data_IF_691523547571
#
_entry.id   IF_691523547571
#
_cell.length_a   1.000
_cell.length_b   1.000
_cell.length_c   1.000
_cell.angle_alpha   90.00
_cell.angle_beta   90.00
_cell.angle_gamma   90.00
#
_symmetry.space_group_name_H-M   'P 1'
#
loop_
_entity.id
_entity.type
_entity.pdbx_description
1 polymer ?
#
# COMPACT_ATOMS: atom_id res chain seq x y z
N UNK A 1 -19.98 -9.14 -15.03
CA UNK A 1 -20.96 -9.45 -14.12
C UNK A 1 -20.82 -8.34 -13.43
N UNK A 2 -22.01 -8.75 -12.50
CA UNK A 2 -22.67 -7.71 -11.50
C UNK A 2 -22.00 -7.32 -10.32
N UNK A 3 -20.43 -6.42 -9.97
CA UNK A 3 -20.02 -6.23 -9.18
C UNK A 3 -20.53 -4.84 -8.07
N UNK A 4 -20.60 -5.20 -6.71
CA UNK A 4 -20.38 -4.52 -5.72
C UNK A 4 -19.44 -3.98 -5.20
N UNK A 5 -18.70 -2.61 -5.09
CA UNK A 5 -17.60 -2.30 -4.46
C UNK A 5 -17.88 -1.22 -3.53
N UNK A 6 -17.23 -1.81 -1.61
CA UNK A 6 -17.30 -1.33 -0.41
C UNK A 6 -16.31 -0.82 -0.19
N UNK A 7 -16.74 0.58 -0.09
CA UNK A 7 -15.71 1.57 0.75
C UNK A 7 -15.71 1.92 1.95
N UNK A 8 -15.23 2.26 3.26
CA UNK A 8 -15.60 2.63 4.11
C UNK A 8 -14.86 4.16 4.43
N UNK A 9 -14.10 4.91 4.67
CA UNK A 9 -13.48 6.05 4.74
C UNK A 9 -12.84 6.41 3.74
N UNK A 10 -11.83 5.67 3.30
CA UNK A 10 -10.97 6.06 2.07
C UNK A 10 -11.38 5.34 0.75
N UNK A 11 -11.61 5.72 -0.11
CA UNK A 11 -12.02 5.57 -1.64
C UNK A 11 -11.05 4.76 -2.38
N UNK A 12 -10.65 3.72 -1.87
CA UNK A 12 -9.70 2.16 -2.45
C UNK A 12 -9.77 1.89 -3.41
N UNK A 13 -11.51 1.83 -3.33
CA UNK A 13 -11.77 0.56 -4.66
C UNK A 13 -12.29 1.53 -6.07
N UNK A 14 -11.76 2.58 -5.88
CA UNK A 14 -12.03 3.70 -7.18
C UNK A 14 -11.66 3.37 -8.26
N UNK A 15 -9.88 2.94 -8.40
CA UNK A 15 -9.23 2.43 -9.42
C UNK A 15 -10.27 1.13 -9.42
N UNK A 16 -9.98 0.23 -8.98
CA UNK A 16 -10.88 -1.22 -8.85
C UNK A 16 -12.07 -0.83 -9.73
N UNK A 17 -12.52 -0.09 -9.42
CA UNK A 17 -14.09 0.60 -9.76
C UNK A 17 -14.18 0.72 -11.35
N UNK A 18 -13.07 1.77 -11.73
CA UNK A 18 -13.14 2.00 -12.90
C UNK A 18 -12.15 0.76 -13.55
N UNK A 19 -11.64 0.01 -13.23
CA UNK A 19 -10.81 -1.19 -14.35
C UNK A 19 -12.18 -1.91 -14.25
N UNK A 20 -12.64 -2.22 -13.14
CA UNK A 20 -14.19 -3.42 -13.67
C UNK A 20 -15.13 -2.71 -14.38
N UNK A 21 -15.27 -1.24 -14.69
CA UNK A 21 -16.27 -0.77 -15.67
C UNK A 21 -15.40 -0.88 -17.44
N UNK A 22 -14.12 -0.84 -17.08
CA UNK A 22 -13.63 -0.93 -18.31
C UNK A 22 -12.95 -2.50 -18.94
N UNK A 23 -13.30 -3.18 -17.94
CA UNK A 23 -13.65 -4.53 -18.14
C UNK A 23 -14.61 -5.27 -18.76
N UNK A 24 -15.89 -4.26 -18.61
CA UNK A 24 -17.14 -4.54 -18.59
C UNK A 24 -18.14 -5.18 -17.78
N UNK A 25 -17.53 -4.60 -16.55
CA UNK A 25 -18.41 -5.33 -15.54
C UNK A 25 -19.48 -4.53 -15.29
N UNK A 26 -21.16 -4.58 -14.66
CA UNK A 26 -21.93 -3.86 -14.23
C UNK A 26 -21.67 -3.49 -12.92
N UNK A 27 -20.82 -2.17 -12.62
CA UNK A 27 -20.46 -1.98 -11.53
C UNK A 27 -21.25 -0.87 -10.86
N UNK A 28 -21.48 -1.32 -8.78
CA UNK A 28 -22.15 -0.30 -8.15
C UNK A 28 -21.07 -0.11 -6.98
N UNK A 29 -20.65 1.49 -6.93
CA UNK A 29 -19.62 1.44 -5.77
C UNK A 29 -20.34 2.15 -4.71
N UNK A 30 -20.23 1.71 -3.35
CA UNK A 30 -20.43 2.31 -2.33
C UNK A 30 -19.42 2.95 -2.12
N UNK A 31 -19.55 4.27 -1.08
CA UNK A 31 -18.38 4.95 -0.91
C UNK A 31 -18.96 5.82 0.09
N UNK A 32 -19.06 5.80 1.87
CA UNK A 32 -19.84 6.99 2.43
C UNK A 32 -19.51 8.19 2.47
N UNK A 33 -20.12 9.20 1.40
CA UNK A 33 -19.22 10.21 0.97
C UNK A 33 -19.89 11.20 2.43
N UNK A 34 -19.32 12.29 2.84
CA UNK A 34 -19.22 13.31 3.45
C UNK A 34 -18.69 14.45 3.02
N UNK A 35 -19.16 15.36 3.53
CA UNK A 35 -18.48 16.91 2.80
C UNK A 35 -17.13 16.89 2.76
N UNK A 36 -16.20 16.10 3.28
CA UNK A 36 -14.41 16.07 3.22
C UNK A 36 -14.28 15.40 1.92
N UNK A 37 -15.06 14.22 1.38
CA UNK A 37 -15.11 13.46 0.37
C UNK A 37 -16.00 13.06 -1.20
N UNK A 38 -16.59 13.73 -0.36
CA UNK A 38 -17.97 13.44 -1.18
C UNK A 38 -17.50 13.98 -2.98
N UNK A 39 -16.74 14.76 -3.26
CA UNK A 39 -16.33 14.79 -4.81
C UNK A 39 -15.69 13.91 -5.18
N UNK A 40 -15.00 12.45 -4.68
CA UNK A 40 -13.97 11.37 -5.09
C UNK A 40 -14.76 10.73 -6.13
N UNK A 41 -14.35 10.58 -7.40
CA UNK A 41 -15.03 9.77 -8.22
C UNK A 41 -15.71 10.34 -9.04
N UNK A 42 -16.54 11.86 -9.06
CA UNK A 42 -17.26 12.88 -9.41
C UNK A 42 -16.97 13.17 -10.76
N UNK A 43 -18.04 12.26 -11.59
CA UNK A 43 -18.14 12.78 -13.26
C UNK A 43 -17.38 11.36 -13.67
N UNK A 44 -16.41 10.49 -12.82
CA UNK A 44 -15.60 9.34 -12.92
C UNK A 44 -16.69 7.74 -13.33
N UNK A 45 -17.50 8.00 -12.19
CA UNK A 45 -18.16 7.14 -11.73
C UNK A 45 -19.59 7.24 -11.12
N UNK A 46 -20.64 6.37 -10.55
CA UNK A 46 -21.78 6.91 -10.16
C UNK A 46 -21.65 5.56 -8.81
N UNK A 47 -21.82 6.51 -7.68
CA UNK A 47 -22.20 5.80 -6.79
C UNK A 47 -23.50 5.74 -6.07
N UNK A 48 -23.54 4.51 -5.18
CA UNK A 48 -24.73 4.20 -4.45
C UNK A 48 -24.75 4.63 -2.89
N UNK A 49 -26.05 5.49 -2.62
CA UNK A 49 -26.05 5.85 -1.17
C UNK A 49 -26.26 4.98 -0.36
N UNK A 50 -26.56 3.73 -0.43
CA UNK A 50 -26.99 2.67 -0.06
C UNK A 50 -26.64 1.27 -0.61
N UNK A 51 -25.86 0.02 -0.01
CA UNK A 51 -25.16 -0.85 -0.71
C UNK A 51 -26.05 -2.19 -0.15
N UNK A 52 -27.49 -2.12 1.09
CA UNK A 52 -28.08 -2.86 1.15
C UNK A 52 -29.13 -3.99 0.08
N UNK A 53 -29.99 -3.01 -0.70
CA UNK A 53 -29.78 -3.11 -2.00
C UNK A 53 -29.42 -3.85 -2.98
N UNK A 54 -27.86 -3.38 -3.07
CA UNK A 54 -27.23 -3.71 -4.09
C UNK A 54 -26.16 -5.11 -3.54
N UNK A 55 -26.52 -5.95 -2.72
CA UNK A 55 -25.84 -7.16 -1.99
C UNK A 55 -26.57 -8.24 -2.84
N UNK A 56 -28.21 -8.56 -2.61
CA UNK A 56 -28.35 -9.44 -3.29
C UNK A 56 -28.64 -9.12 -4.96
N UNK A 57 -27.98 -8.19 -5.50
CA UNK A 57 -28.31 -7.57 -7.32
C UNK A 57 -27.06 -8.25 -7.31
N UNK A 58 -25.70 -8.26 -6.58
CA UNK A 58 -24.59 -8.49 -7.16
C UNK A 58 -24.14 -9.76 -7.46
N UNK A 59 -23.27 -10.27 -7.99
CA UNK A 59 -22.41 -11.31 -8.26
C UNK A 59 -21.31 -11.98 -7.41
N UNK A 60 -20.60 -10.70 -7.02
CA UNK A 60 -19.74 -10.67 -6.49
C UNK A 60 -19.68 -8.92 -5.55
N UNK A 61 -19.00 -9.11 -3.86
CA UNK A 61 -19.14 -7.90 -3.50
C UNK A 61 -17.30 -8.26 -2.76
N UNK A 62 -16.93 -6.64 -3.18
CA UNK A 62 -15.59 -7.07 -2.37
C UNK A 62 -15.70 -5.76 -1.64
N UNK A 63 -15.50 -6.06 -0.22
CA UNK A 63 -14.92 -5.18 0.71
C UNK A 63 -13.65 -4.60 0.54
N UNK A 64 -13.42 -3.39 0.68
CA UNK A 64 -11.78 -2.45 0.45
C UNK A 64 -11.26 -2.40 1.79
N UNK A 65 -11.72 -2.79 2.65
CA UNK A 65 -11.25 -2.11 4.26
C UNK A 65 -11.74 -3.34 5.00
N UNK A 66 -11.37 -3.11 6.45
CA UNK A 66 -11.20 -4.47 7.36
C UNK A 66 -11.98 -3.42 8.66
N UNK A 67 -12.31 -1.98 8.40
CA UNK A 67 -12.54 -1.44 9.72
C UNK A 67 -14.39 -1.20 9.96
N UNK A 68 -15.14 -0.97 9.06
CA UNK A 68 -16.22 -0.78 8.67
C UNK A 68 -17.46 -1.70 7.69
N UNK A 69 -17.98 -2.26 8.13
CA UNK A 69 -19.10 -3.09 7.40
C UNK A 69 -19.23 -4.31 7.77
N UNK A 70 -17.79 -5.01 8.39
CA UNK A 70 -17.72 -6.37 8.64
C UNK A 70 -18.75 -7.10 9.34
N UNK A 71 -19.68 -7.01 9.81
CA UNK A 71 -20.56 -7.29 10.10
C UNK A 71 -22.01 -7.55 8.95
N UNK A 72 -22.19 -6.65 8.60
CA UNK A 72 -23.31 -6.97 7.28
C UNK A 72 -22.61 -7.35 5.80
N UNK A 73 -21.44 -8.15 6.23
CA UNK A 73 -20.42 -8.72 5.04
C UNK A 73 -20.78 -10.14 5.79
N UNK A 74 -20.41 -9.94 7.20
CA UNK A 74 -20.31 -11.52 7.43
C UNK A 74 -21.89 -12.17 7.58
N UNK A 75 -22.80 -11.10 7.78
CA UNK A 75 -24.31 -11.55 7.38
C UNK A 75 -24.54 -11.86 5.73
N UNK A 76 -23.97 -11.11 4.79
CA UNK A 76 -24.52 -11.61 3.65
C UNK A 76 -24.12 -12.39 3.26
N UNK A 77 -22.27 -13.07 3.57
CA UNK A 77 -21.40 -14.44 3.15
C UNK A 77 -23.11 -15.39 4.11
N UNK A 78 -23.69 -15.62 5.15
CA UNK A 78 -24.40 -16.45 5.75
C UNK A 78 -25.55 -16.54 4.76
N UNK A 79 -25.93 -15.62 4.19
CA UNK A 79 -26.94 -15.45 2.90
C UNK A 79 -26.29 -15.83 1.74
N UNK A 80 -25.11 -16.26 1.71
CA UNK A 80 -24.77 -16.99 -0.10
C UNK A 80 -24.40 -15.98 -0.73
N UNK A 81 -24.00 -15.12 0.09
CA UNK A 81 -23.90 -14.06 -1.03
C UNK A 81 -21.75 -14.02 -1.32
N UNK A 82 -21.78 -13.81 -2.68
CA UNK A 82 -19.97 -14.09 -2.56
C UNK A 82 -19.37 -12.83 -2.18
N UNK A 83 -18.45 -13.10 -1.43
CA UNK A 83 -17.94 -11.43 -0.56
C UNK A 83 -16.30 -11.90 -0.52
N UNK A 84 -15.41 -11.39 -1.68
CA UNK A 84 -14.12 -10.83 -0.94
C UNK A 84 -13.76 -10.21 -0.24
N UNK A 85 -12.98 -10.11 0.99
CA UNK A 85 -12.06 -9.48 1.99
C UNK A 85 -12.73 -9.83 3.47
N UNK A 86 -11.77 -9.00 4.01
CA UNK A 86 -12.18 -9.37 5.77
C UNK A 86 -13.22 -10.03 6.48
N UNK A 87 -13.11 -10.82 7.37
CA UNK A 87 -14.71 -11.01 8.33
C UNK A 87 -14.03 -10.37 9.76
N UNK A 88 -15.15 -10.27 10.40
CA UNK A 88 -15.25 -9.76 11.81
C UNK A 88 -14.03 -9.98 12.21
N UNK A 89 -13.83 -11.68 12.42
CA UNK A 89 -12.71 -12.08 13.41
C UNK A 89 -11.42 -12.17 12.80
N UNK A 90 -11.59 -12.09 11.70
CA UNK A 90 -9.89 -12.19 10.46
C UNK A 90 -9.27 -10.17 11.15
N UNK A 91 -10.36 -9.21 11.00
CA UNK A 91 -9.80 -8.06 11.06
C UNK A 91 -9.28 -7.69 12.28
N UNK A 92 -9.31 -8.56 13.26
CA UNK A 92 -8.66 -7.83 14.90
C UNK A 92 -7.34 -8.31 15.08
N UNK A 93 -6.86 -9.27 13.58
CA UNK A 93 -6.00 -9.68 13.65
C UNK A 93 -4.51 -8.65 13.28
N UNK A 94 -5.27 -7.84 12.49
CA UNK A 94 -4.46 -6.42 12.03
C UNK A 94 -4.83 -4.86 13.06
N UNK A 95 -6.65 -5.02 13.68
CA UNK A 95 -6.84 -4.00 14.57
C UNK A 95 -6.34 -4.33 15.88
N UNK A 96 -6.54 -5.44 16.53
CA UNK A 96 -5.80 -5.16 18.01
C UNK A 96 -4.48 -6.25 17.67
N UNK A 97 -3.17 -4.83 18.29
CA UNK A 97 -2.12 -5.71 17.56
C UNK A 97 -1.99 -6.69 18.80
N UNK A 98 -2.34 -6.91 19.78
CA UNK A 98 -2.23 -7.96 20.91
C UNK A 98 -2.50 -9.16 20.57
N UNK A 99 -3.47 -9.29 19.94
CA UNK A 99 -4.37 -10.25 19.15
C UNK A 99 -3.24 -10.76 18.08
N UNK A 100 -2.84 -9.79 17.12
CA UNK A 100 -2.36 -10.46 16.25
C UNK A 100 -1.09 -11.20 16.81
N UNK A 101 -0.14 -10.45 17.48
CA UNK A 101 1.08 -11.10 18.00
C UNK A 101 0.38 -12.54 18.56
N UNK A 102 -0.60 -12.49 19.40
CA UNK A 102 -0.96 -13.66 20.10
C UNK A 102 -0.81 -14.54 18.94
N UNK A 103 -1.56 -14.73 17.87
CA UNK A 103 -2.12 -15.60 16.83
C UNK A 103 -0.97 -15.62 16.21
N UNK A 104 0.24 -15.30 15.98
CA UNK A 104 2.05 -15.36 15.85
C UNK A 104 2.56 -16.17 16.73
N UNK A 105 2.62 -15.96 17.97
CA UNK A 105 3.28 -17.11 18.75
C UNK A 105 2.59 -18.67 18.89
N UNK A 106 1.54 -18.03 18.71
CA UNK A 106 0.01 -19.85 18.90
C UNK A 106 0.33 -20.50 18.20
N UNK A 107 0.95 -20.20 16.63
CA UNK A 107 2.01 -20.93 15.41
C UNK A 107 2.91 -21.04 15.39
N UNK A 108 3.61 -20.58 16.71
CA UNK A 108 4.97 -21.51 16.80
C UNK A 108 6.20 -20.19 15.85
N UNK A 109 5.35 -18.95 15.39
CA UNK A 109 6.30 -17.50 15.20
C UNK A 109 6.83 -16.88 15.92
N UNK A 110 8.00 -17.07 15.75
CA UNK A 110 8.65 -15.91 17.08
C UNK A 110 8.03 -14.20 16.77
N UNK A 111 8.11 -13.13 17.67
CA UNK A 111 7.52 -12.18 17.49
C UNK A 111 8.62 -11.43 18.23
N UNK A 112 8.34 -9.97 17.94
CA UNK A 112 10.10 -8.96 18.89
C UNK A 112 9.06 -9.07 20.48
N UNK A 113 9.42 -9.07 21.27
CA UNK A 113 8.98 -8.72 22.80
C UNK A 113 8.31 -8.01 22.54
N UNK A 114 6.78 -7.74 23.66
CA UNK A 114 5.63 -6.44 23.79
C UNK A 114 5.27 -6.81 24.87
N UNK A 115 4.47 -5.40 25.19
CA UNK A 115 3.72 -5.19 26.46
C UNK A 115 3.13 -4.21 26.22
N UNK A 116 1.75 -4.76 26.43
CA UNK A 116 0.38 -3.59 26.46
C UNK A 116 0.43 -3.21 27.58
N UNK A 117 0.11 -1.21 27.04
CA UNK A 117 -0.42 -0.11 28.30
C UNK A 117 -1.70 0.45 27.89
N UNK A 118 -2.65 0.50 28.81
CA UNK A 118 -3.95 1.32 28.56
C UNK A 118 -3.36 2.67 29.21
N UNK A 119 -2.40 3.43 29.61
CA UNK A 119 -2.01 4.38 29.96
C UNK A 119 -0.57 4.64 29.78
N UNK A 120 -0.26 5.95 29.61
CA UNK A 120 1.02 6.25 29.64
C UNK A 120 1.71 6.43 30.65
N UNK A 121 1.34 6.52 32.25
CA UNK A 121 2.25 6.43 33.20
C UNK A 121 2.76 5.50 33.42
N UNK A 122 2.42 4.20 33.37
CA UNK A 122 2.76 2.60 33.51
C UNK A 122 3.56 2.31 32.05
N UNK A 123 3.66 3.09 30.92
CA UNK A 123 4.19 2.93 29.72
C UNK A 123 5.80 3.80 30.54
N UNK A 124 5.41 5.01 30.47
CA UNK A 124 6.77 5.80 30.71
C UNK A 124 7.55 5.26 32.37
N UNK A 125 6.79 5.13 33.03
CA UNK A 125 7.59 3.75 34.58
C UNK A 125 8.21 2.70 34.09
N UNK A 126 7.73 1.99 32.92
CA UNK A 126 8.16 0.92 32.32
C UNK A 126 9.35 1.23 31.60
N UNK A 127 9.67 2.14 30.46
CA UNK A 127 10.44 2.75 30.03
C UNK A 127 11.68 2.87 30.74
N UNK A 128 11.49 3.30 31.94
CA UNK A 128 12.47 4.22 32.52
C UNK A 128 13.33 2.96 33.58
N UNK A 129 12.51 1.97 33.52
CA UNK A 129 12.80 0.55 34.45
C UNK A 129 13.85 0.20 33.19
N UNK A 130 13.34 -0.14 32.06
CA UNK A 130 14.24 -0.90 30.92
C UNK A 130 15.56 0.00 30.28
N UNK A 131 15.32 1.22 29.99
CA UNK A 131 16.50 2.41 29.44
C UNK A 131 17.02 1.72 28.34
N UNK A 132 16.15 1.54 27.60
CA UNK A 132 16.22 1.21 26.37
C UNK A 132 14.92 1.27 25.19
N UNK A 133 15.58 1.92 24.46
CA UNK A 133 14.22 2.19 23.01
C UNK A 133 13.38 1.14 22.88
N UNK A 134 12.02 1.36 22.66
CA UNK A 134 10.84 0.49 22.22
C UNK A 134 10.11 1.43 20.72
N UNK A 135 9.51 0.46 19.95
CA UNK A 135 8.30 0.83 19.27
C UNK A 135 6.97 1.35 20.14
N UNK A 136 6.37 2.70 19.73
CA UNK A 136 5.45 2.51 20.25
C UNK A 136 4.26 2.37 19.18
N UNK A 137 2.92 0.95 19.18
CA UNK A 137 1.83 1.05 18.24
C UNK A 137 0.71 1.18 19.48
N UNK A 138 0.14 2.10 18.51
CA UNK A 138 -1.38 1.87 19.29
C UNK A 138 -2.09 0.94 18.65
N UNK A 139 -3.47 0.10 19.06
CA UNK A 139 -4.12 -0.45 18.48
C UNK A 139 -5.07 -0.10 18.01
N UNK A 140 -6.23 -0.56 17.10
CA UNK A 140 -7.56 -0.09 16.78
C UNK A 140 -6.99 1.39 15.44
N UNK A 141 -8.14 1.77 14.96
CA UNK A 141 -7.91 3.10 14.09
C UNK A 141 -7.63 4.12 14.92
N UNK A 142 -6.10 4.13 15.60
CA UNK A 142 -5.61 5.13 15.81
C UNK A 142 -4.50 6.12 15.23
N UNK A 143 -4.68 7.49 15.50
CA UNK A 143 -3.75 8.26 14.80
C UNK A 143 -2.49 7.81 14.49
N UNK A 144 -1.94 7.85 12.93
CA UNK A 144 -1.08 6.59 12.94
C UNK A 144 0.45 7.83 13.50
N UNK A 145 0.15 9.59 13.94
CA UNK A 145 1.19 9.79 15.05
C UNK A 145 2.10 9.41 16.01
N UNK A 146 1.05 8.40 16.29
CA UNK A 146 1.04 7.74 18.22
C UNK A 146 2.10 6.40 17.50
N UNK A 147 2.10 6.37 16.14
CA UNK A 147 3.61 5.05 16.16
C UNK A 147 4.75 5.48 16.08
N UNK A 148 5.70 5.08 16.72
CA UNK A 148 7.06 5.88 16.70
C UNK A 148 7.82 4.77 16.96
N UNK A 149 8.70 5.09 16.27
CA UNK A 149 10.40 4.10 16.27
C UNK A 149 11.33 4.95 16.78
N UNK A 150 11.02 4.74 18.35
CA UNK A 150 12.41 5.38 19.11
C UNK A 150 13.78 4.85 18.69
N UNK A 151 15.06 5.94 19.10
CA UNK A 151 16.19 5.94 18.65
C UNK A 151 17.00 6.05 19.89
N UNK A 152 16.17 6.32 21.16
CA UNK A 152 16.77 5.90 22.56
C UNK A 152 15.78 5.73 23.57
N UNK A 153 16.14 5.47 24.59
CA UNK A 153 14.54 5.81 25.64
C UNK A 153 14.10 6.97 25.80
N UNK A 154 15.10 7.64 25.76
CA UNK A 154 15.00 9.49 26.18
C UNK A 154 13.87 10.20 24.92
N UNK A 155 14.04 10.07 23.97
CA UNK A 155 13.59 10.27 22.78
C UNK A 155 11.68 9.98 22.87
N UNK A 156 12.01 8.77 23.53
CA UNK A 156 10.59 7.84 23.78
C UNK A 156 9.65 8.77 24.95
N UNK A 157 10.35 8.56 26.26
CA UNK A 157 9.66 9.13 27.59
C UNK A 157 9.27 10.42 26.78
N UNK A 158 9.96 11.24 25.87
CA UNK A 158 9.83 12.75 25.24
C UNK A 158 8.32 12.73 25.14
N UNK A 159 8.15 11.40 23.70
CA UNK A 159 6.59 11.64 22.97
C UNK A 159 5.78 11.19 23.64
N UNK A 160 5.95 9.84 24.62
CA UNK A 160 5.21 9.50 25.58
C UNK A 160 4.40 10.78 26.58
N UNK A 161 5.01 11.04 27.03
CA UNK A 161 5.01 12.77 28.29
C UNK A 161 4.36 13.94 27.43
N UNK A 162 4.44 14.14 26.07
CA UNK A 162 4.13 14.66 25.14
C UNK A 162 2.70 14.26 24.73
N UNK A 163 2.17 13.04 24.66
CA UNK A 163 1.04 12.20 24.42
C UNK A 163 0.45 12.20 25.52
N UNK A 164 0.54 11.71 26.75
CA UNK A 164 0.09 12.30 27.60
C UNK A 164 -0.69 13.44 27.83
N UNK A 165 0.41 14.49 28.35
CA UNK A 165 -0.31 15.59 27.77
C UNK A 165 -1.19 16.61 27.59
N UNK A 166 -0.97 15.45 26.21
CA UNK A 166 -2.36 15.99 25.00
C UNK A 166 -3.27 15.10 24.73
N UNK A 167 -3.17 14.03 26.20
CA UNK A 167 -4.44 13.42 25.97
C UNK A 167 -5.01 12.61 24.56
N UNK A 168 -3.67 12.56 24.03
CA UNK A 168 -4.05 11.29 22.61
C UNK A 168 -4.19 10.26 22.84
N UNK A 169 -4.25 9.19 23.79
CA UNK A 169 -4.81 7.89 23.90
C UNK A 169 -6.17 7.68 23.55
N UNK A 170 -6.15 7.07 23.04
CA UNK A 170 -7.88 6.35 22.71
C UNK A 170 -8.11 4.94 22.88
N UNK A 171 -7.48 4.24 23.34
CA UNK A 171 -7.56 2.88 23.70
C UNK A 171 -6.02 2.39 23.72
N UNK A 172 -5.83 0.52 23.53
CA UNK A 172 -4.59 0.44 24.11
C UNK A 172 -3.43 0.30 23.42
N UNK A 173 -2.17 0.40 23.80
CA UNK A 173 -0.68 0.53 22.80
C UNK A 173 0.17 -0.38 23.48
N UNK A 174 0.75 -1.13 22.24
CA UNK A 174 2.05 -1.93 22.99
C UNK A 174 3.52 -1.22 22.66
N UNK A 175 4.05 -1.49 23.80
CA UNK A 175 5.58 -0.98 23.28
C UNK A 175 6.26 -2.77 23.01
N UNK A 176 7.00 -2.14 21.79
CA UNK A 176 7.54 -3.44 21.71
C UNK A 176 9.08 -3.51 21.37
N UNK A 177 10.06 -4.49 21.71
CA UNK A 177 11.58 -4.14 21.02
C UNK A 177 11.59 -3.93 19.87
N UNK A 178 12.68 -2.77 19.65
CA UNK A 178 12.93 -2.28 18.13
C UNK A 178 13.81 -3.28 17.70
N UNK A 179 13.42 -4.31 16.28
CA UNK A 179 14.39 -4.96 15.82
C UNK A 179 15.66 -4.46 14.49
N UNK A 180 16.39 -4.04 14.69
CA UNK A 180 17.33 -3.52 13.16
C UNK A 180 17.63 -4.57 12.39
N UNK A 181 17.34 -4.33 11.04
CA UNK A 181 17.18 -5.53 9.84
C UNK A 181 16.78 -5.04 8.71
N UNK A 182 16.03 -5.65 8.07
CA UNK A 182 16.17 -5.07 6.68
C UNK A 182 14.22 -5.56 6.44
N UNK A 183 13.20 -4.58 6.51
CA UNK A 183 12.24 -4.60 6.28
C UNK A 183 11.57 -5.03 4.83
N UNK A 184 10.68 -6.51 5.46
CA UNK A 184 10.00 -7.05 3.93
C UNK A 184 8.96 -7.30 4.21
N UNK A 185 7.62 -7.48 3.56
CA UNK A 185 6.58 -8.10 3.54
C UNK A 185 6.26 -9.40 3.29
N UNK A 186 5.13 -10.05 3.11
CA UNK A 186 4.80 -10.99 2.33
C UNK A 186 3.15 -11.17 2.53
N UNK A 187 2.32 -11.06 1.05
CA UNK A 187 0.96 -11.67 1.32
C UNK A 187 0.81 -12.83 -0.04
N UNK A 188 -0.31 -13.30 0.48
CA UNK A 188 -0.96 -14.50 -0.30
C UNK A 188 -2.76 -13.92 -0.21
N UNK A 189 -3.34 -14.40 -1.48
CA UNK A 189 -4.68 -14.52 -1.23
C UNK A 189 -5.39 -15.65 -0.89
N UNK A 190 -6.15 -15.60 0.29
CA UNK A 190 -6.65 -16.70 1.20
C UNK A 190 -8.04 -17.39 0.49
N UNK A 191 -8.59 -18.42 0.30
CA UNK A 191 -9.30 -19.13 -0.25
C UNK A 191 -10.63 -19.95 1.11
N UNK A 192 -11.25 -20.23 0.79
CA UNK A 192 -11.70 -21.46 1.92
C UNK A 192 -11.34 -22.73 1.74
N UNK A 193 -10.74 -22.87 0.44
CA UNK A 193 -9.64 -24.06 1.06
C UNK A 193 -8.50 -24.17 1.01
N UNK A 194 -7.94 -22.65 1.21
CA UNK A 194 -6.51 -22.15 1.89
C UNK A 194 -5.99 -21.42 0.62
N UNK A 195 -4.66 -21.09 0.83
CA UNK A 195 -3.96 -20.15 -0.08
C UNK A 195 -4.38 -20.26 -1.69
N UNK A 196 -4.59 -19.48 -2.27
CA UNK A 196 -4.54 -19.09 -3.71
C UNK A 196 -3.45 -18.50 -4.28
N UNK A 197 -3.16 -19.04 -5.48
CA UNK A 197 -2.00 -18.81 -6.55
C UNK A 197 -0.34 -18.09 -5.42
N UNK A 198 0.23 -17.42 -6.25
CA UNK A 198 1.76 -17.08 -5.81
C UNK A 198 1.73 -16.09 -4.61
N UNK A 199 2.88 -15.82 -3.82
CA UNK A 199 2.97 -15.00 -3.06
C UNK A 199 3.33 -13.31 -3.30
N UNK A 200 3.01 -12.60 -2.94
CA UNK A 200 3.57 -11.53 -3.18
C UNK A 200 4.41 -10.96 -2.21
N UNK A 201 5.60 -11.02 -2.40
CA UNK A 201 6.92 -10.14 -2.04
C UNK A 201 7.03 -9.06 -1.57
N UNK A 202 6.74 -7.75 -0.99
CA UNK A 202 7.11 -6.52 -0.58
C UNK A 202 7.45 -5.60 0.01
N UNK A 203 8.12 -4.57 -0.61
CA UNK A 203 8.79 -3.85 0.38
C UNK A 203 8.07 -1.94 0.55
N UNK A 204 7.73 -1.93 1.43
CA UNK A 204 7.10 -0.35 1.81
C UNK A 204 8.21 0.41 1.65
N UNK A 205 7.23 1.45 1.73
CA UNK A 205 8.33 2.84 1.99
C UNK A 205 7.34 3.69 2.95
N UNK A 206 7.56 3.78 3.90
CA UNK A 206 5.81 4.46 5.00
C UNK A 206 6.23 5.92 5.23
N UNK A 207 7.66 6.64 5.16
CA UNK A 207 8.10 8.03 5.48
C UNK A 207 7.79 8.96 4.43
N UNK A 208 7.29 10.21 4.54
CA UNK A 208 6.93 11.26 3.52
C UNK A 208 7.97 11.47 2.50
N UNK A 209 9.18 11.61 3.23
CA UNK A 209 10.54 11.94 2.35
C UNK A 209 11.70 11.21 1.83
N UNK A 210 11.95 11.32 1.22
CA UNK A 210 13.48 10.39 0.75
C UNK A 210 14.33 10.40 2.05
N UNK A 211 15.26 9.40 1.94
CA UNK A 211 15.99 9.29 3.17
C UNK A 211 15.35 8.50 4.17
N UNK A 212 14.35 8.18 4.43
CA UNK A 212 13.34 7.65 5.23
C UNK A 212 13.24 9.29 6.11
N UNK A 213 12.74 10.33 6.14
CA UNK A 213 12.79 11.48 6.42
C UNK A 213 11.09 12.05 6.57
N UNK A 214 11.15 12.47 7.70
CA UNK A 214 9.81 13.51 7.88
C UNK A 214 8.43 12.61 8.50
N UNK A 215 7.19 12.42 8.61
CA UNK A 215 6.58 11.62 9.50
C UNK A 215 6.23 10.33 8.87
N UNK A 216 5.91 9.37 9.51
CA UNK A 216 5.01 8.14 9.06
C UNK A 216 3.80 8.77 8.61
N UNK A 217 3.86 8.04 7.16
CA UNK A 217 2.15 8.11 6.58
C UNK A 217 1.96 6.64 6.27
N UNK A 218 0.66 6.41 6.05
CA UNK A 218 0.11 5.31 5.19
C UNK A 218 1.28 4.48 4.47
N UNK A 219 1.64 4.85 3.29
CA UNK A 219 2.84 4.24 2.64
C UNK A 219 2.84 5.59 1.70
N UNK A 220 4.01 5.50 1.14
CA UNK A 220 4.56 6.73 -0.17
C UNK A 220 5.09 6.60 -1.24
N UNK A 221 5.19 4.65 -1.45
CA UNK A 221 5.16 3.81 -2.36
C UNK A 221 5.64 2.34 -1.56
N UNK A 222 5.53 1.57 -2.94
CA UNK A 222 6.15 -0.05 -2.70
C UNK A 222 6.45 -0.26 -3.46
N UNK A 223 7.53 -1.26 -3.54
CA UNK A 223 7.96 -1.99 -5.10
C UNK A 223 7.47 -3.51 -4.34
N UNK A 224 7.05 -4.16 -5.55
CA UNK A 224 6.70 -6.07 -5.21
C UNK A 224 6.98 -6.52 -6.51
N UNK A 225 6.68 -7.80 -6.00
CA UNK A 225 6.88 -8.86 -7.46
C UNK A 225 6.43 -9.96 -6.48
N UNK A 226 5.27 -10.55 -7.92
CA UNK A 226 5.12 -12.50 -7.35
C UNK A 226 5.83 -13.40 -7.46
N UNK A 227 5.90 -14.52 -6.63
CA UNK A 227 6.86 -15.63 -6.96
C UNK A 227 6.02 -16.82 -6.53
N UNK A 228 6.05 -17.70 -7.00
CA UNK A 228 6.17 -19.21 -6.59
C UNK A 228 6.26 -19.74 -5.38
N UNK A 229 7.63 -19.51 -5.28
CA UNK A 229 8.80 -19.92 -3.89
C UNK A 229 8.83 -18.60 -3.00
N UNK A 230 8.13 -18.29 -1.85
CA UNK A 230 8.91 -17.33 -0.62
C UNK A 230 9.01 -18.11 0.48
N UNK A 231 10.33 -17.74 1.00
CA UNK A 231 10.83 -18.53 2.02
C UNK A 231 10.32 -17.70 3.19
N UNK A 232 9.65 -16.29 3.00
CA UNK A 232 9.15 -15.86 4.35
C UNK A 232 7.60 -16.12 4.44
N UNK A 233 6.51 -16.84 2.83
CA UNK A 233 5.94 -16.84 2.90
C UNK A 233 5.68 -18.07 3.89
N UNK A 234 6.71 -18.95 3.54
CA UNK A 234 6.51 -21.17 4.03
C UNK A 234 6.72 -20.42 5.71
N UNK A 235 7.55 -19.50 6.29
CA UNK A 235 7.60 -19.27 7.60
C UNK A 235 6.54 -18.71 8.68
N UNK A 236 6.07 -17.63 7.91
CA UNK A 236 4.86 -16.79 8.21
C UNK A 236 3.80 -16.59 8.12
N UNK A 237 3.34 -17.12 7.08
CA UNK A 237 2.00 -17.01 6.51
C UNK A 237 1.27 -19.27 6.35
N UNK A 238 2.52 -19.85 6.24
CA UNK A 238 1.78 -21.08 5.51
C UNK A 238 1.20 -21.27 7.02
N UNK A 239 1.75 -21.46 8.22
CA UNK A 239 1.42 -21.99 9.44
C UNK A 239 0.09 -21.46 10.02
N UNK A 240 0.27 -20.05 9.45
CA UNK A 240 -1.55 -19.61 9.94
C UNK A 240 -2.72 -20.36 8.66
N UNK A 241 -2.34 -21.09 7.92
CA UNK A 241 -3.45 -21.43 6.88
C UNK A 241 -4.46 -21.66 7.65
N UNK A 242 -4.70 -22.78 8.47
CA UNK A 242 -5.68 -23.23 8.98
C UNK A 242 -6.95 -22.08 10.16
N UNK A 243 -5.93 -21.04 10.62
CA UNK A 243 -6.35 -20.13 12.11
C UNK A 243 -7.44 -19.12 10.41
N UNK A 244 -6.38 -18.62 10.08
CA UNK A 244 -7.20 -17.83 8.68
C UNK A 244 -8.44 -18.46 8.22
N UNK A 245 -7.98 -19.94 7.72
CA UNK A 245 -9.35 -20.22 7.11
C UNK A 245 -10.94 -20.72 8.28
N UNK A 246 -10.52 -20.39 9.35
CA UNK A 246 -11.50 -20.74 10.31
C UNK A 246 -11.96 -19.22 10.68
N UNK A 247 -11.29 -18.17 10.21
CA UNK A 247 -11.77 -16.85 10.68
C UNK A 247 -12.92 -16.73 9.17
N UNK A 248 -12.95 -17.70 7.94
CA UNK A 248 -13.86 -17.21 7.15
C UNK A 248 -13.51 -16.23 6.22
N UNK A 249 -12.05 -15.75 6.07
CA UNK A 249 -11.60 -15.05 5.63
C UNK A 249 -11.10 -15.20 4.25
N UNK A 250 -11.86 -14.39 3.12
CA UNK A 250 -11.58 -14.23 1.63
C UNK A 250 -11.11 -13.58 1.30
N UNK A 251 -9.71 -13.54 0.68
CA UNK A 251 -8.31 -12.01 -0.17
C UNK A 251 -7.23 -11.97 0.73
N UNK A 252 -6.73 -11.32 0.25
CA UNK A 252 -5.83 -10.73 0.49
C UNK A 252 -5.00 -10.60 1.75
N UNK A 253 -4.16 -11.42 2.05
CA UNK A 253 -3.69 -11.37 3.85
C UNK A 253 -2.03 -10.67 3.94
N UNK A 254 -1.53 -10.60 4.26
CA UNK A 254 0.17 -9.84 4.22
C UNK A 254 0.53 -9.52 5.59
N UNK A 255 1.72 -9.72 5.77
CA UNK A 255 2.59 -10.06 7.20
C UNK A 255 3.38 -9.11 6.99
N UNK A 256 3.74 -7.84 7.68
CA UNK A 256 5.27 -7.49 7.78
C UNK A 256 6.34 -7.96 8.50
N UNK A 257 7.17 -7.51 8.15
CA UNK A 257 8.80 -8.54 9.02
C UNK A 257 9.76 -7.76 8.94
N UNK A 258 10.61 -7.34 9.98
CA UNK A 258 11.90 -7.28 9.72
C UNK A 258 12.67 -8.82 9.78
N UNK A 259 13.59 -8.89 8.69
CA UNK A 259 14.48 -9.75 8.49
C UNK A 259 15.62 -9.28 9.35
N UNK A 260 16.26 -9.89 10.46
CA UNK A 260 17.46 -10.02 11.50
C UNK A 260 17.81 -10.93 10.96
N UNK A 261 19.66 -11.39 10.55
CA UNK A 261 20.34 -12.62 10.94
C UNK A 261 19.72 -13.78 10.35
N UNK A 262 19.06 -13.30 9.02
CA UNK A 262 18.08 -14.60 8.67
C UNK A 262 17.32 -14.74 9.31
N UNK A 263 16.52 -14.32 9.90
CA UNK A 263 15.19 -15.10 10.78
C UNK A 263 14.17 -14.00 10.66
N UNK A 264 12.72 -14.13 10.00
CA UNK A 264 12.01 -13.01 9.93
C UNK A 264 11.32 -12.60 11.44
N UNK A 265 11.30 -11.48 11.55
CA UNK A 265 10.57 -10.78 12.81
C UNK A 265 8.97 -10.40 12.52
N UNK A 266 8.26 -10.73 12.59
CA UNK A 266 6.71 -10.43 12.37
C UNK A 266 5.96 -8.92 12.96
N UNK A 267 5.97 -8.14 12.57
CA UNK A 267 5.42 -6.53 13.38
C UNK A 267 4.01 -6.36 13.23
N UNK A 268 3.19 -6.49 12.45
CA UNK A 268 1.79 -6.41 12.03
C UNK A 268 1.08 -7.23 10.67
N UNK A 269 -0.15 -7.47 11.18
CA UNK A 269 -1.12 -8.01 10.11
C UNK A 269 -1.13 -7.04 9.04
N UNK A 270 -1.78 -7.12 8.12
CA UNK A 270 -2.67 -6.22 7.16
C UNK A 270 -3.57 -7.26 6.51
N UNK A 271 -5.03 -7.32 6.98
CA UNK A 271 -5.82 -8.31 6.79
C UNK A 271 -6.62 -7.47 5.53
N UNK A 272 -5.78 -6.99 4.61
CA UNK A 272 -6.92 -6.58 3.41
C UNK A 272 -5.39 -6.02 2.34
N UNK A 273 -6.11 -6.15 0.89
CA UNK A 273 -4.76 -4.99 -0.16
C UNK A 273 -4.21 -4.09 0.94
N UNK A 274 -2.83 -3.71 0.69
CA UNK A 274 -2.37 -2.60 1.79
C UNK A 274 -2.40 -1.50 0.27
N UNK A 275 -2.46 -0.16 0.77
CA UNK A 275 -2.74 0.93 -0.19
C UNK A 275 -1.34 2.09 0.25
N UNK A 276 -0.46 1.75 -1.31
CA UNK A 276 -0.77 1.63 -2.50
C UNK A 276 -0.65 0.23 -3.51
N UNK A 277 -0.53 -0.33 -2.46
CA UNK A 277 -0.12 -1.60 -2.52
C UNK A 277 -1.24 -2.39 -4.00
N UNK A 278 -2.54 -2.77 -3.58
CA UNK A 278 -3.61 -3.16 -4.36
C UNK A 278 -3.42 -2.23 -6.15
N UNK A 279 -3.03 -1.05 -5.84
CA UNK A 279 -3.20 -0.54 -6.88
C UNK A 279 -1.40 -0.86 -7.86
N UNK A 280 -0.46 -1.07 -7.67
CA UNK A 280 0.79 -1.61 -7.70
C UNK A 280 0.81 -2.83 -8.59
N UNK A 281 -0.27 -3.91 -7.43
CA UNK A 281 -0.17 -4.99 -7.61
C UNK A 281 -1.08 -5.31 -8.84
N UNK A 282 -2.17 -4.72 -9.41
CA UNK A 282 -2.91 -5.07 -10.62
C UNK A 282 -1.74 -4.76 -11.85
N UNK A 283 -0.96 -4.10 -11.60
CA UNK A 283 0.32 -4.09 -12.86
C UNK A 283 0.76 -5.61 -13.61
N UNK A 284 0.60 -6.96 -12.27
CA UNK A 284 1.62 -7.62 -12.39
C UNK A 284 -0.18 -8.55 -12.68
N UNK A 285 -0.87 -8.04 -12.56
CA UNK A 285 -2.42 -9.09 -13.04
C UNK A 285 -2.56 -9.17 -14.32
N UNK A 286 -3.02 -10.00 -14.84
CA UNK A 286 -3.35 -10.69 -16.25
C UNK A 286 -4.23 -11.42 -16.63
N UNK A 287 -5.28 -10.76 -17.23
CA UNK A 287 -6.72 -10.85 -17.49
C UNK A 287 -7.59 -9.57 -16.93
N UNK A 288 -9.24 -10.59 -16.52
CA UNK A 288 -10.11 -9.91 -15.93
C UNK A 288 -10.11 -9.53 -14.23
N UNK A 289 -10.45 -8.02 -13.91
CA UNK A 289 -9.74 -7.98 -12.83
C UNK A 289 -10.77 -8.36 -11.72
N UNK A 290 -12.01 -9.12 -11.96
CA UNK A 290 -12.77 -9.79 -10.84
C UNK A 290 -13.05 -11.17 -11.12
N UNK A 291 -13.00 -11.64 -12.13
CA UNK A 291 -13.33 -12.80 -12.55
C UNK A 291 -12.53 -13.95 -11.65
N UNK A 292 -11.34 -13.26 -11.95
CA UNK A 292 -10.18 -13.99 -10.90
C UNK A 292 -10.82 -14.56 -8.95
N UNK A 293 -11.42 -13.27 -9.05
CA UNK A 293 -11.72 -12.96 -7.30
C UNK A 293 -13.35 -13.81 -7.22
N UNK A 294 -14.19 -14.22 -8.17
CA UNK A 294 -15.02 -15.04 -7.63
C UNK A 294 -14.29 -16.22 -8.29
N UNK A 295 -13.40 -16.66 -8.92
CA UNK A 295 -12.89 -18.19 -8.68
C UNK A 295 -11.86 -18.28 -7.68
N UNK A 296 -11.25 -17.02 -7.01
CA UNK A 296 -10.87 -17.30 -5.37
C UNK A 296 -11.53 -17.64 -4.64
N UNK A 297 -13.06 -17.15 -4.26
CA UNK A 297 -13.83 -17.57 -3.67
C UNK A 297 -14.42 -18.66 -3.65
N UNK A 298 -14.13 -19.37 -4.62
CA UNK A 298 -14.78 -20.96 -5.32
C UNK A 298 -13.58 -22.23 -4.94
N UNK A 299 -12.49 -21.34 -4.85
CA UNK A 299 -11.27 -22.25 -4.80
C UNK A 299 -10.30 -22.17 -5.12
N UNK A 300 -10.45 -21.18 -6.52
CA UNK A 300 -9.72 -21.70 -8.01
C UNK A 300 -8.74 -20.60 -8.29
N UNK A 301 -7.44 -21.30 -8.77
CA UNK A 301 -6.48 -20.52 -8.71
C UNK A 301 -6.60 -20.28 -10.55
N UNK A 302 -7.11 -19.20 -10.90
CA UNK A 302 -7.15 -18.76 -12.12
C UNK A 302 -6.22 -17.08 -12.76
N UNK A 303 -5.75 -16.48 -11.21
CA UNK A 303 -5.42 -15.55 -11.62
C UNK A 303 -4.11 -15.34 -12.16
N UNK A 304 -3.72 -15.00 -13.57
CA UNK A 304 -2.84 -14.95 -14.27
C UNK A 304 -2.28 -13.68 -14.06
N UNK A 305 -0.53 -13.97 -14.10
CA UNK A 305 0.87 -13.47 -12.83
C UNK A 305 1.68 -13.15 -14.21
N UNK A 306 1.95 -12.02 -14.00
CA UNK A 306 3.62 -11.58 -14.75
C UNK A 306 4.70 -11.63 -13.48
N UNK A 307 5.10 -12.98 -13.50
CA UNK A 307 6.40 -13.29 -12.71
C UNK A 307 8.10 -12.89 -13.69
N UNK A 308 7.29 -12.34 -14.33
CA UNK A 308 9.02 -11.94 -15.19
C UNK A 308 9.14 -10.28 -14.50
N UNK A 309 8.54 -9.45 -14.68
CA UNK A 309 8.38 -8.43 -14.10
C UNK A 309 8.24 -7.96 -12.62
N UNK A 310 9.22 -6.86 -11.63
CA UNK A 310 8.52 -6.32 -10.81
C UNK A 310 7.61 -4.93 -10.90
N UNK A 311 6.96 -5.03 -10.52
CA UNK A 311 6.33 -3.71 -10.06
C UNK A 311 6.39 -2.64 -8.78
N UNK A 312 6.86 -1.11 -9.72
CA UNK A 312 6.93 -0.54 -8.39
C UNK A 312 6.06 0.92 -8.21
N UNK A 313 5.49 1.45 -7.20
CA UNK A 313 4.77 3.03 -7.26
C UNK A 313 4.90 3.65 -6.52
N UNK A 314 4.72 4.94 -6.63
CA UNK A 314 4.69 5.81 -5.38
C UNK A 314 3.52 7.02 -5.77
N UNK A 315 3.18 7.79 -4.46
CA UNK A 315 1.72 8.46 -4.26
C UNK A 315 2.71 9.37 -4.89
N UNK A 316 1.64 10.26 -5.54
CA UNK A 316 1.70 11.92 -5.80
C UNK A 316 0.44 12.13 -4.93
N UNK A 317 1.06 13.15 -4.23
CA UNK A 317 -0.12 14.03 -3.13
C UNK A 317 0.32 15.64 -3.58
N UNK A 318 -0.58 16.47 -2.83
CA UNK A 318 -0.23 17.66 -2.98
C UNK A 318 -0.60 18.32 -1.17
N UNK A 319 0.18 19.58 -0.35
CA UNK A 319 -0.34 20.17 0.46
C UNK A 319 -1.73 20.49 0.55
N UNK A 320 -2.31 19.70 1.80
CA UNK A 320 -1.53 19.90 3.26
C UNK A 320 -0.97 18.23 3.78
N UNK A 321 -1.09 17.61 2.62
CA UNK A 321 -0.68 15.82 2.68
C UNK A 321 0.52 15.76 3.80
N UNK A 322 0.88 14.52 4.22
CA UNK A 322 -0.19 14.32 5.24
C UNK A 322 -0.67 14.70 7.03
N UNK A 323 -0.99 15.98 6.87
CA UNK A 323 -1.47 17.03 8.39
C UNK A 323 -2.50 17.11 8.07
N UNK A 324 -3.55 17.00 6.92
CA UNK A 324 -4.54 17.75 7.11
C UNK A 324 -5.59 16.90 7.09
N UNK A 325 -6.01 16.60 7.96
CA UNK A 325 -7.80 15.07 8.34
C UNK A 325 -9.11 15.95 7.40
N UNK A 326 -8.50 16.58 6.97
CA UNK A 326 -9.93 17.57 5.96
C UNK A 326 -9.44 18.19 4.97
N UNK A 327 -9.92 18.03 3.45
CA UNK A 327 -10.20 18.19 1.89
C UNK A 327 -10.79 19.63 2.35
N UNK A 328 -9.99 20.51 2.03
CA UNK A 328 -9.85 21.77 1.93
C UNK A 328 -10.57 22.12 0.45
N UNK A 329 -11.36 23.13 0.16
CA UNK A 329 -11.74 23.74 -1.00
C UNK A 329 -10.97 23.63 -1.89
N UNK A 330 -9.67 24.41 -1.66
CA UNK A 330 -8.70 25.17 -2.51
C UNK A 330 -8.26 23.68 -3.15
N UNK A 331 -8.15 22.34 -2.53
CA UNK A 331 -7.52 21.22 -3.13
C UNK A 331 -8.24 20.46 -4.43
N UNK A 332 -9.32 20.67 -4.52
CA UNK A 332 -11.12 20.14 -5.18
C UNK A 332 -10.60 21.02 -7.08
N UNK A 333 -10.50 20.10 -7.76
CA UNK A 333 -10.84 20.68 -9.17
C UNK A 333 -9.66 21.29 -9.69
N UNK A 334 -8.51 20.56 -8.53
CA UNK A 334 -6.91 21.52 -9.01
C UNK A 334 -6.69 20.38 -10.37
N UNK A 335 -6.79 20.87 -12.33
CA UNK A 335 -6.60 20.16 -13.01
C UNK A 335 -5.16 18.91 -12.95
N UNK A 336 -5.47 17.95 -12.94
CA UNK A 336 -4.12 17.34 -13.82
C UNK A 336 -3.76 17.48 -15.22
N UNK A 337 -2.87 17.49 -15.73
CA UNK A 337 -2.13 17.90 -17.02
C UNK A 337 -1.08 16.99 -17.83
N UNK A 338 -1.41 16.49 -18.69
CA UNK A 338 -0.80 15.36 -18.93
C UNK A 338 -0.93 13.61 -18.48
N UNK A 339 -2.13 13.64 -18.30
CA UNK A 339 -2.79 12.25 -17.22
C UNK A 339 -3.20 11.76 -18.59
N UNK A 340 -3.47 11.86 -19.55
CA UNK A 340 -3.91 11.03 -20.79
C UNK A 340 -2.74 10.34 -21.31
N UNK A 341 -1.48 10.46 -21.21
CA UNK A 341 -0.40 10.37 -21.89
C UNK A 341 -0.12 9.05 -20.90
N UNK A 342 -0.61 8.72 -19.79
CA UNK A 342 -0.33 7.88 -18.80
C UNK A 342 -1.19 7.07 -17.97
N UNK A 343 -2.42 7.46 -18.54
CA UNK A 343 -3.34 6.81 -18.11
C UNK A 343 -3.57 4.94 -17.82
N UNK A 344 -2.58 4.24 -18.17
CA UNK A 344 -2.51 2.99 -17.84
C UNK A 344 -1.92 2.27 -16.52
N UNK A 345 -0.58 3.95 -16.18
CA UNK A 345 0.23 4.05 -15.04
C UNK A 345 -0.28 4.72 -14.02
N UNK A 346 -1.46 5.28 -14.18
CA UNK A 346 -1.93 6.07 -13.36
C UNK A 346 -3.01 5.20 -13.22
N UNK A 347 -3.77 5.28 -11.41
CA UNK A 347 -4.02 4.71 -10.52
C UNK A 347 -4.63 6.07 -9.56
N UNK A 348 -6.15 6.02 -9.94
CA UNK A 348 -6.95 7.37 -9.10
C UNK A 348 -7.28 7.25 -8.02
N UNK A 349 -6.94 7.92 -6.58
CA UNK A 349 -7.25 7.53 -5.65
C UNK A 349 -8.27 8.57 -5.40
N UNK A 350 -7.88 10.11 -4.68
CA UNK A 350 -8.66 10.96 -4.54
C UNK A 350 -9.04 12.03 -5.63
N UNK A 351 -9.40 11.56 -6.92
CA UNK A 351 -9.84 12.20 -8.24
C UNK A 351 -11.10 12.53 -8.31
N UNK A 352 -11.34 13.43 -9.70
CA UNK A 352 -12.81 13.83 -10.03
C UNK A 352 -13.08 13.84 -11.14
N UNK A 353 -13.17 14.51 -12.14
CA UNK A 353 -13.70 15.08 -13.00
C UNK A 353 -14.08 16.75 -13.10
N UNK A 354 -13.15 17.40 -13.38
CA UNK A 354 -13.24 18.91 -12.98
C UNK A 354 -13.09 19.90 -14.46
N UNK A 355 -13.92 21.26 -14.47
CA UNK A 355 -13.85 22.12 -15.40
C UNK A 355 -12.84 22.66 -15.42
N UNK A 356 -11.99 22.60 -16.36
CA UNK A 356 -10.35 23.46 -16.68
C UNK A 356 -10.14 24.15 -18.01
N UNK A 357 -9.27 25.01 -18.11
CA UNK A 357 -8.37 25.37 -19.41
C UNK A 357 -7.90 24.41 -19.92
N UNK A 358 -7.64 23.95 -21.27
CA UNK A 358 -7.12 22.93 -21.52
C UNK A 358 -5.84 23.68 -22.60
N UNK A 359 -5.14 22.84 -22.84
CA UNK A 359 -3.90 23.31 -23.46
C UNK A 359 -3.52 23.87 -24.74
N UNK A 360 -4.71 23.30 -25.61
CA UNK A 360 -5.19 23.61 -27.18
C UNK A 360 -6.17 25.38 -27.03
N UNK A 361 -6.64 25.61 -25.84
CA UNK A 361 -7.42 26.74 -25.87
C UNK A 361 -8.70 26.54 -25.47
N UNK A 362 -9.41 27.31 -24.91
CA UNK A 362 -10.78 27.02 -24.25
C UNK A 362 -10.72 26.28 -22.99
N UNK A 363 -12.19 25.79 -22.70
CA UNK A 363 -12.29 24.96 -21.29
C UNK A 363 -12.84 23.31 -21.42
N UNK A 364 -13.02 22.03 -20.93
CA UNK A 364 -13.18 20.94 -21.29
C UNK A 364 -12.85 20.61 -19.93
N UNK A 365 -13.67 19.09 -19.54
CA UNK A 365 -13.77 18.11 -18.45
C UNK A 365 -12.40 17.59 -18.57
N UNK A 366 -11.63 17.30 -17.38
CA UNK A 366 -10.32 16.30 -17.47
C UNK A 366 -10.41 16.13 -15.91
N UNK A 367 -9.08 15.24 -15.58
CA UNK A 367 -9.17 14.63 -14.26
C UNK A 367 -8.21 15.94 -13.42
N UNK A 368 -8.97 15.78 -12.31
CA UNK A 368 -8.68 17.09 -11.18
C UNK A 368 -8.62 16.07 -9.83
N UNK A 369 -7.79 16.81 -8.76
CA UNK A 369 -7.83 16.82 -7.40
C UNK A 369 -9.16 16.51 -6.90
N UNK A 370 -9.46 15.22 -5.98
CA UNK A 370 -11.01 15.88 -5.11
C UNK A 370 -10.46 15.38 -3.83
N UNK A 371 -9.14 15.29 -2.94
CA UNK A 371 -8.16 15.56 -2.06
C UNK A 371 -6.76 15.47 -2.31
N UNK A 372 -6.15 15.35 -1.44
CA UNK A 372 -4.55 15.93 -1.36
C UNK A 372 -3.86 14.20 -1.27
N UNK A 373 -4.44 13.73 -1.20
CA UNK A 373 -3.77 11.69 -1.55
C UNK A 373 -4.28 11.88 -3.24
N UNK A 374 -3.85 12.29 -3.97
CA UNK A 374 -4.32 12.01 -5.68
C UNK A 374 -4.59 11.06 -6.16
N UNK A 375 -2.97 10.52 -6.13
CA UNK A 375 -3.24 9.04 -7.50
C UNK A 375 -2.14 8.08 -6.88
N UNK A 376 -1.67 6.77 -7.31
CA UNK A 376 -0.48 5.92 -7.40
C UNK A 376 -0.14 5.99 -9.11
N UNK A 377 0.92 6.75 -9.19
CA UNK A 377 1.41 5.92 -10.36
C UNK A 377 2.81 4.68 -10.03
N UNK A 378 2.40 3.76 -10.96
CA UNK A 378 3.36 2.40 -11.73
C UNK A 378 3.81 2.05 -12.51
N UNK A 379 4.73 1.76 -12.17
CA UNK A 379 4.87 0.63 -14.05
C UNK A 379 5.69 -0.69 -13.06
N UNK A 380 6.41 -1.26 -14.63
CA UNK A 380 6.95 -2.70 -14.77
C UNK A 380 7.96 -2.90 -14.86
N UNK A 381 8.97 -3.69 -14.80
CA UNK A 381 10.39 -3.63 -14.94
C UNK A 381 10.79 -4.89 -14.73
N UNK A 382 12.16 -5.62 -15.32
CA UNK A 382 12.40 -6.46 -14.88
C UNK A 382 13.26 -6.52 -13.85
N UNK A 383 13.72 -5.46 -13.18
CA UNK A 383 14.46 -5.06 -12.67
C UNK A 383 13.71 -3.87 -11.71
N UNK A 384 14.01 -3.31 -10.22
CA UNK A 384 13.75 -2.84 -9.61
C UNK A 384 14.32 -1.30 -10.15
N UNK A 385 15.13 -0.77 -10.55
CA UNK A 385 16.00 -0.05 -10.94
C UNK A 385 14.77 0.42 -12.24
N UNK A 386 14.64 -0.85 -13.22
CA UNK A 386 13.64 -0.55 -14.28
C UNK A 386 12.62 -0.22 -14.15
N UNK A 387 12.15 -0.38 -13.52
CA UNK A 387 10.40 -0.14 -12.45
C UNK A 387 10.68 1.09 -12.57
N UNK A 388 11.51 1.44 -11.26
CA UNK A 388 11.58 2.75 -10.64
C UNK A 388 11.63 4.24 -11.96
N UNK A 389 12.79 3.96 -12.98
CA UNK A 389 12.86 4.77 -13.99
C UNK A 389 11.53 5.13 -14.84
N UNK A 390 10.58 3.76 -14.98
CA UNK A 390 9.44 4.28 -15.53
C UNK A 390 8.83 4.98 -14.77
N UNK A 391 8.45 4.70 -13.53
CA UNK A 391 7.55 5.62 -12.59
C UNK A 391 7.63 6.78 -12.73
N UNK A 392 9.23 7.35 -12.43
CA UNK A 392 9.55 8.63 -12.64
C UNK A 392 9.52 9.76 -13.60
N UNK A 393 9.88 8.39 -14.48
CA UNK A 393 9.38 9.24 -16.13
C UNK A 393 8.20 9.46 -16.36
N UNK A 394 6.87 8.83 -15.87
CA UNK A 394 5.49 9.00 -15.95
C UNK A 394 5.10 9.99 -15.01
N UNK A 395 5.39 10.40 -13.58
CA UNK A 395 5.20 11.62 -12.30
C UNK A 395 5.75 12.66 -13.04
N UNK A 396 7.11 12.53 -13.95
CA UNK A 396 7.23 14.15 -14.84
C UNK A 396 6.63 14.33 -15.65
N UNK A 397 5.60 13.30 -16.44
CA UNK A 397 4.88 13.70 -17.40
C UNK A 397 3.86 15.19 -16.88
N UNK A 398 3.21 14.11 -15.52
CA UNK A 398 2.62 15.24 -14.83
C UNK A 398 2.40 16.53 -14.45
N UNK A 399 1.26 17.83 -14.72
CA UNK A 399 2.03 18.86 -14.32
C UNK A 399 0.24 19.47 -13.16
N UNK A 400 0.36 19.27 -11.80
CA UNK A 400 -0.51 19.77 -11.01
C UNK A 400 -0.22 20.92 -10.70
N UNK A 401 -0.88 21.67 -10.74
CA UNK A 401 -0.57 23.26 -10.36
C UNK A 401 -0.98 23.59 -8.78
N UNK A 402 -0.12 22.90 -8.25
CA UNK A 402 -0.61 23.06 -6.48
C UNK A 402 0.72 22.15 -5.88
N UNK A 403 2.01 22.58 -6.09
CA UNK A 403 3.01 22.01 -5.76
C UNK A 403 3.16 20.58 -5.62
N UNK A 404 2.87 19.58 -6.18
CA UNK A 404 2.70 17.95 -6.65
C UNK A 404 3.67 17.47 -5.82
N UNK A 405 3.78 16.28 -4.78
CA UNK A 405 4.70 16.03 -4.16
C UNK A 405 5.02 14.62 -4.08
N UNK A 406 6.09 13.76 -4.31
CA UNK A 406 6.21 12.44 -4.39
C UNK A 406 7.38 11.71 -3.73
N UNK A 407 7.47 10.44 -3.13
CA UNK A 407 8.96 10.13 -2.87
C UNK A 407 9.78 9.94 -4.02
N UNK A 408 11.53 10.38 -4.03
CA UNK A 408 12.14 10.28 -5.07
C UNK A 408 12.94 8.84 -4.42
N UNK A 409 12.71 7.86 -3.82
CA UNK A 409 13.59 7.22 -3.77
C UNK A 409 12.94 5.90 -3.21
N UNK A 410 11.90 5.30 -3.73
CA UNK A 410 10.93 4.16 -3.64
C UNK A 410 11.97 3.35 -4.49
N UNK A 411 12.31 2.18 -3.47
CA UNK A 411 13.13 0.91 -3.91
C UNK A 411 15.00 1.26 -4.26
N UNK A 412 15.46 2.60 -3.79
CA UNK A 412 16.63 2.25 -3.47
C UNK A 412 17.42 1.97 -2.52
N UNK A 413 16.74 1.63 -1.14
CA UNK A 413 17.37 0.77 -0.22
C UNK A 413 17.89 -0.61 -0.73
N UNK A 414 16.71 -0.85 -1.70
CA UNK A 414 16.62 -2.42 -1.89
C UNK A 414 18.21 -2.43 -3.17
N UNK A 415 18.86 -1.60 -2.80
CA UNK A 415 20.27 -1.87 -3.70
C UNK A 415 21.36 -2.44 -2.94
N UNK A 416 21.26 -2.30 -1.69
CA UNK A 416 22.04 -2.86 -0.30
C UNK A 416 21.70 -3.78 0.21
N UNK A 417 20.19 -3.80 0.41
CA UNK A 417 19.79 -4.55 1.20
C UNK A 417 19.11 -6.17 0.46
N UNK A 418 19.11 -6.20 -1.03
CA UNK A 418 18.70 -7.52 -1.74
C UNK A 418 20.02 -8.45 -1.55
N UNK A 419 21.41 -7.79 -2.30
CA UNK A 419 22.14 -9.30 -1.42
C UNK A 419 22.38 -9.70 -0.18
N UNK A 420 21.87 -8.82 0.48
CA UNK A 420 21.92 -9.43 2.21
C UNK A 420 20.85 -10.39 2.29
N UNK A 421 19.53 -10.11 1.53
CA UNK A 421 17.99 -11.28 2.29
C UNK A 421 18.51 -12.20 1.43
N UNK A 422 18.98 -12.07 -0.22
CA UNK A 422 19.44 -13.24 -0.95
C UNK A 422 20.48 -14.35 -0.41
N UNK A 423 21.46 -13.78 0.17
CA UNK A 423 22.21 -14.42 1.52
C UNK A 423 21.47 -15.38 2.06
N UNK A 424 20.61 -14.74 3.13
CA UNK A 424 19.28 -15.61 3.77
C UNK A 424 18.50 -16.08 3.46
N UNK A 425 18.63 -16.07 1.68
CA UNK A 425 17.38 -17.18 0.55
C UNK A 425 16.13 -16.60 0.59
N UNK A 426 16.07 -14.87 1.62
CA UNK A 426 14.53 -14.50 0.75
C UNK A 426 14.96 -13.37 -0.68
N UNK A 427 13.38 -13.00 -1.24
CA UNK A 427 14.02 -11.90 -2.44
C UNK A 427 14.79 -13.18 -3.84
N UNK A 428 15.03 -14.13 -3.21
CA UNK A 428 15.96 -14.76 -4.00
C UNK A 428 15.44 -14.69 -5.64
N UNK A 429 16.49 -14.61 -6.82
CA UNK A 429 15.70 -14.09 -7.98
C UNK A 429 15.57 -12.39 -8.35
N UNK A 430 15.41 -11.96 -7.82
CA UNK A 430 14.92 -10.48 -7.68
C UNK A 430 16.33 -9.63 -8.04
N UNK A 431 16.38 -8.38 -8.99
CA UNK A 431 17.40 -8.20 -9.73
C UNK A 431 17.49 -6.85 -9.12
N UNK A 432 18.35 -5.90 -8.47
CA UNK A 432 18.00 -4.45 -8.44
C UNK A 432 18.73 -3.77 -9.32
N UNK A 433 19.60 -3.92 -10.31
CA UNK A 433 20.01 -3.94 -11.33
C UNK A 433 19.52 -4.29 -12.81
N UNK A 434 19.43 -3.62 -13.80
CA UNK A 434 19.28 -4.54 -15.12
C UNK A 434 20.15 -5.97 -15.37
N UNK A 435 19.86 -6.56 -16.22
CA UNK A 435 21.17 -7.49 -16.59
C UNK A 435 22.03 -6.70 -17.29
N UNK A 436 22.70 -7.01 -17.27
CA UNK A 436 24.52 -6.47 -17.76
C UNK A 436 23.83 -7.20 -19.32
N UNK A 437 23.92 -6.59 -20.27
CA UNK A 437 23.65 -6.67 -21.81
C UNK A 437 25.20 -7.13 -21.74
N UNK A 438 25.36 -8.70 -21.94
CA UNK A 438 26.90 -9.08 -22.23
C UNK A 438 27.21 -8.73 -23.75
N UNK A 439 26.99 -7.52 -24.20
CA UNK A 439 27.92 -7.20 -25.63
C UNK A 439 28.95 -8.57 -25.69
N UNK A 440 28.90 -9.38 -26.24
CA UNK A 440 30.33 -9.83 -26.63
C UNK A 440 31.15 -8.59 -27.72
N UNK A 441 32.69 -9.10 -27.02
CA UNK A 441 33.46 -8.63 -27.26
C UNK A 441 34.18 -9.04 -28.95
N UNK A 442 33.26 -8.90 -30.05
CA UNK A 442 33.73 -8.84 -30.99
C UNK A 442 33.01 -7.26 -31.90
N UNK A 443 34.22 -6.51 -32.63
CA UNK A 443 33.80 -5.18 -33.54
C UNK A 443 34.41 -3.97 -32.43
N UNK A 444 35.50 -3.84 -32.41
CA UNK A 444 36.26 -2.42 -32.27
C UNK A 444 36.36 -1.99 -33.73
N UNK A 445 35.77 -0.85 -34.28
CA UNK A 445 36.29 -0.36 -35.47
C UNK A 445 36.66 0.89 -34.52
N UNK A 446 37.82 1.09 -34.76
CA UNK A 446 38.52 2.41 -35.25
C UNK A 446 37.96 3.55 -35.92
N UNK A 447 37.60 4.47 -35.04
CA UNK A 447 37.58 6.25 -35.33
C UNK A 447 37.59 7.05 -34.80
N UNK A 448 38.43 7.88 -34.89
CA UNK A 448 39.38 8.76 -33.47
C UNK A 448 38.76 10.05 -33.72
N UNK A 449 38.70 11.10 -33.13
CA UNK A 449 37.93 11.76 -32.13
C UNK A 449 37.65 13.73 -32.86
N UNK A 450 36.81 14.04 -32.65
CA UNK A 450 36.65 15.35 -32.73
C UNK A 450 35.47 16.34 -32.30
N UNK A 451 35.03 16.39 -31.88
CA UNK A 451 34.69 18.38 -31.32
C UNK A 451 34.62 18.72 -30.16
N UNK A 452 35.03 19.34 -29.54
CA UNK A 452 34.75 19.94 -28.11
C UNK A 452 33.32 20.74 -28.38
N UNK A 453 32.14 21.10 -26.95
CA UNK A 453 31.39 22.22 -26.89
C UNK A 453 31.39 22.37 -25.47
N UNK A 454 31.92 23.49 -25.38
CA UNK A 454 31.35 24.25 -24.18
C UNK A 454 29.93 24.45 -24.05
N UNK A 455 29.68 23.72 -22.78
CA UNK A 455 28.41 24.23 -22.27
C UNK A 455 28.85 25.51 -21.06
N UNK A 456 28.32 26.18 -21.33
CA UNK A 456 27.99 27.03 -20.17
C UNK A 456 26.70 26.90 -19.08
N UNK A 457 27.59 26.98 -18.06
CA UNK A 457 26.40 26.80 -17.20
C UNK A 457 25.99 28.15 -16.67
N UNK A 458 24.63 28.82 -16.68
CA UNK A 458 24.26 29.53 -15.91
C UNK A 458 22.95 28.77 -14.73
N UNK A 459 23.54 29.29 -13.58
CA UNK A 459 22.43 29.08 -12.26
C UNK A 459 22.32 30.27 -11.72
N UNK A 460 20.74 29.83 -11.63
CA UNK A 460 19.58 30.86 -11.59
C UNK A 460 18.92 30.44 -10.10
N UNK A 461 19.96 31.42 -9.57
CA UNK A 461 19.39 31.32 -7.65
C UNK A 461 17.80 31.95 -7.89
N UNK A 462 16.62 31.23 -7.67
CA UNK A 462 15.88 32.67 -6.89
C UNK A 462 15.38 31.85 -5.30
N UNK A 463 15.23 33.42 -5.10
CA UNK A 463 15.31 34.10 -3.69
C UNK A 463 13.72 33.71 -3.05
#
# INVERSE_FOLDING_TARGET
>A
MKLLVVDSRHAHGLDLVLRAQRDGHNVRWFFPANEKNKFIGEGMTTKVSDFFPSLRWADLVILTDNTTYLHNMDAARKEGVAVCGATVESSEWELDRTTGMQMLEENGIEVPAYKEFNNYNDAIRFVKMHARPFVSKPSGDADKALSYVAQTDTDLLFMLERWQANSKLKGPFILQEKVDGIEMAVGGWMSPEGWIGPWCENWEFKKLCAGNLGCSTGEQGTVLRYTRKSKLAKEVLVPLTEDIRRTGHTGYVDVNCIIADGKPWPLEFTMRPGWPTMQIMQRLHKGDCCEWVLDLIDGKDSLGIDYENIALGAVLSIPDYPYSHLTRKEVVGIPIYGADEVTEHLHPCEMMLCEAPLPNGGRGKMLGTAGDYVLVMSATGPSVKDAQKQVYKHLRTLNVPNSPMWRVDIGDRLRKELPQLQKWGYATGMSYQPASSTKSPTERSTSSPNASMQIGSTLIIYV
#
